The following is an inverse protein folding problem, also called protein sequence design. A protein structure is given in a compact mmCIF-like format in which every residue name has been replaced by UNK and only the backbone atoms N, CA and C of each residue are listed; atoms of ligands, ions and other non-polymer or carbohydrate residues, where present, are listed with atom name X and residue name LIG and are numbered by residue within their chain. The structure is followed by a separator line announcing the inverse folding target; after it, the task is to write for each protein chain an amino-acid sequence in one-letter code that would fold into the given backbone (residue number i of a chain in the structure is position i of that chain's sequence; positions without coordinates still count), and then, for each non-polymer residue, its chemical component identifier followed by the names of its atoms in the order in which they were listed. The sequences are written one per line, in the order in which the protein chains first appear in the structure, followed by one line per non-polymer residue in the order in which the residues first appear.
data_IF_191858178464
#
_entry.id   IF_191858178464
#
_cell.length_a   1.000
_cell.length_b   1.000
_cell.length_c   1.000
_cell.angle_alpha   90.00
_cell.angle_beta   90.00
_cell.angle_gamma   90.00
#
_symmetry.space_group_name_H-M   'P 1'
#
loop_
_entity.id
_entity.type
_entity.pdbx_description
1 polymer ?
#
# COMPACT_ATOMS: atom_id res chain seq x y z
N UNK A 1 -16.40 1.96 7.65
CA UNK A 1 -15.60 2.29 9.13
C UNK A 1 -16.84 2.64 9.87
N UNK A 2 -17.49 1.49 10.92
CA UNK A 2 -18.36 2.37 11.43
C UNK A 2 -17.99 2.05 12.82
N UNK A 3 -18.08 3.03 14.49
CA UNK A 3 -17.83 2.93 15.42
C UNK A 3 -16.13 2.23 16.09
N UNK A 4 -15.50 2.38 14.99
CA UNK A 4 -14.16 1.73 15.37
C UNK A 4 -13.70 2.33 16.54
N UNK A 5 -13.40 1.26 17.71
CA UNK A 5 -12.31 1.64 18.68
C UNK A 5 -11.21 0.59 18.91
N UNK A 6 -10.30 1.15 19.64
CA UNK A 6 -8.45 0.59 19.45
C UNK A 6 -8.26 1.16 20.83
N UNK A 7 -7.73 0.31 21.72
CA UNK A 7 -7.04 0.76 22.70
C UNK A 7 -5.86 -0.33 22.78
N UNK A 8 -4.69 0.68 23.22
CA UNK A 8 -3.65 0.20 23.76
C UNK A 8 -3.22 0.41 24.97
N UNK A 9 -2.94 -0.89 26.06
CA UNK A 9 -2.17 -0.77 27.38
C UNK A 9 -2.74 0.78 28.20
N UNK A 10 -4.41 0.41 27.93
CA UNK A 10 -5.31 1.55 28.75
C UNK A 10 -4.84 3.14 27.75
N UNK A 11 -4.44 2.95 27.05
CA UNK A 11 -4.70 4.26 25.51
C UNK A 11 -5.67 3.98 24.93
N UNK A 12 -6.27 5.05 24.88
CA UNK A 12 -7.47 4.74 23.80
C UNK A 12 -6.91 5.30 22.59
N UNK A 13 -6.55 4.74 21.48
CA UNK A 13 -6.04 4.95 20.17
C UNK A 13 -7.32 5.63 19.34
N UNK A 14 -7.90 4.91 18.99
CA UNK A 14 -9.36 5.41 18.80
C UNK A 14 -11.10 5.09 19.30
N UNK A 15 -11.55 6.15 19.49
CA UNK A 15 -12.70 5.96 20.09
C UNK A 15 -13.94 6.29 19.21
N UNK A 16 -14.97 4.77 19.00
CA UNK A 16 -15.93 5.01 18.01
C UNK A 16 -15.76 6.00 17.00
N UNK A 17 -14.65 5.91 15.74
CA UNK A 17 -14.45 6.10 14.54
C UNK A 17 -15.35 6.16 13.86
N UNK A 18 -15.76 6.75 13.09
CA UNK A 18 -16.43 6.70 11.52
C UNK A 18 -15.84 6.84 10.66
N UNK A 19 -15.42 6.19 9.43
CA UNK A 19 -14.64 6.75 8.08
C UNK A 19 -15.57 6.17 7.04
N UNK A 20 -16.04 6.65 6.03
CA UNK A 20 -16.08 6.46 4.76
C UNK A 20 -15.27 7.10 3.14
N UNK A 21 -15.21 6.38 2.57
CA UNK A 21 -14.47 6.47 1.56
C UNK A 21 -15.53 6.14 0.45
N UNK A 22 -15.74 6.76 -0.80
CA UNK A 22 -16.43 6.47 -2.18
C UNK A 22 -15.57 5.76 -3.29
N UNK A 23 -16.15 5.21 -3.53
CA UNK A 23 -15.61 4.31 -5.21
C UNK A 23 -15.30 5.83 -6.25
N UNK A 24 -13.73 5.67 -6.51
CA UNK A 24 -13.49 6.26 -7.73
C UNK A 24 -12.96 8.06 -7.28
N UNK A 25 -12.60 8.10 -5.65
CA UNK A 25 -12.11 9.22 -5.05
C UNK A 25 -10.74 9.44 -3.98
N UNK A 26 -10.26 10.31 -3.91
CA UNK A 26 -8.97 10.48 -3.46
C UNK A 26 -9.29 10.94 -2.08
N UNK A 27 -9.09 10.49 -0.93
CA UNK A 27 -9.29 10.66 0.72
C UNK A 27 -8.17 11.34 1.05
N UNK A 28 -7.82 12.13 1.68
CA UNK A 28 -7.12 12.69 2.62
C UNK A 28 -7.78 12.59 3.95
N UNK A 29 -6.32 11.43 5.16
CA UNK A 29 -6.98 11.60 6.63
C UNK A 29 -6.02 12.91 7.08
N UNK A 30 -6.43 13.24 7.50
CA UNK A 30 -5.92 14.44 8.04
C UNK A 30 -5.79 14.48 9.55
N UNK A 31 -4.69 14.77 10.77
CA UNK A 31 -4.93 14.93 11.88
C UNK A 31 -3.06 15.46 12.42
N UNK A 32 -3.32 15.51 13.50
CA UNK A 32 -1.96 15.83 14.28
C UNK A 32 -1.14 14.04 14.46
N UNK A 33 0.20 14.30 14.48
CA UNK A 33 0.78 13.20 15.22
C UNK A 33 0.25 12.44 16.46
N UNK A 34 -0.01 10.81 16.00
CA UNK A 34 -0.97 10.66 17.59
C UNK A 34 -2.33 10.21 17.26
N UNK A 35 -3.11 11.16 16.39
CA UNK A 35 -4.62 11.74 16.24
C UNK A 35 -4.93 10.01 15.96
N UNK A 36 -4.33 8.89 15.84
CA UNK A 36 -4.84 7.58 15.45
C UNK A 36 -5.28 6.75 14.09
N UNK A 37 -4.51 8.37 13.50
CA UNK A 37 -4.67 7.72 11.60
C UNK A 37 -3.99 6.29 11.21
N UNK A 38 -2.61 6.27 11.60
CA UNK A 38 -2.03 4.79 11.18
C UNK A 38 -2.75 3.65 11.65
N UNK A 39 -3.29 4.21 12.99
CA UNK A 39 -4.26 2.89 13.57
C UNK A 39 -5.22 2.43 13.38
N UNK A 40 -6.04 3.39 12.80
CA UNK A 40 -7.49 3.05 11.59
C UNK A 40 -6.83 2.65 10.30
N UNK A 41 -5.96 2.68 9.98
CA UNK A 41 -5.39 1.98 8.66
C UNK A 41 -4.99 0.45 8.91
N UNK A 42 -4.03 0.22 10.12
CA UNK A 42 -3.94 -0.88 10.28
C UNK A 42 -5.21 -1.79 11.33
N UNK A 43 -6.26 -1.31 11.25
CA UNK A 43 -6.89 -2.06 12.11
C UNK A 43 -7.49 -2.57 10.07
N UNK A 44 -7.95 -1.62 9.13
CA UNK A 44 -8.68 -2.02 7.83
C UNK A 44 -7.75 -2.69 7.34
N UNK A 45 -6.48 -3.01 7.29
CA UNK A 45 -5.71 -4.04 6.70
C UNK A 45 -5.14 -4.76 8.06
N UNK A 46 -5.92 -5.36 8.75
CA UNK A 46 -5.93 -6.41 9.77
C UNK A 46 -4.69 -6.53 10.61
N UNK A 47 -3.58 -5.89 10.57
CA UNK A 47 -2.75 -5.58 11.32
C UNK A 47 -2.81 -5.56 12.75
N UNK A 48 -4.24 -4.18 12.94
CA UNK A 48 -4.70 -4.44 14.36
C UNK A 48 -6.08 -4.85 14.10
N UNK A 49 -6.55 -5.76 15.65
CA UNK A 49 -8.05 -6.18 16.10
C UNK A 49 -8.18 -5.23 16.56
N UNK A 50 -9.54 -4.67 15.69
CA UNK A 50 -10.39 -3.39 16.48
C UNK A 50 -10.59 -4.17 18.13
N UNK A 51 -11.48 -3.37 18.88
CA UNK A 51 -11.72 -4.26 19.93
C UNK A 51 -13.27 -3.86 19.86
N UNK A 52 -13.78 -2.20 18.83
CA UNK A 52 -14.84 -2.62 18.72
C UNK A 52 -15.39 -1.95 17.35
N UNK A 53 -16.97 -1.54 16.92
CA UNK A 53 -17.21 -1.39 15.72
C UNK A 53 -16.92 -2.35 14.64
N UNK A 54 -17.85 -1.76 13.22
CA UNK A 54 -17.65 -2.61 11.94
C UNK A 54 -16.66 -2.35 10.89
N UNK A 55 -16.41 -2.90 9.68
CA UNK A 55 -16.13 -2.55 8.24
C UNK A 55 -16.58 -3.14 7.71
N UNK A 56 -17.20 -2.08 6.60
CA UNK A 56 -17.79 -2.82 5.31
C UNK A 56 -16.82 -2.24 4.57
N UNK A 57 -16.69 -3.53 3.37
CA UNK A 57 -16.32 -3.16 2.11
C UNK A 57 -17.79 -3.63 1.03
N UNK A 58 -17.85 -2.74 0.43
CA UNK A 58 -18.71 -2.42 -0.98
C UNK A 58 -20.18 -3.23 -0.18
N UNK A 59 -20.65 -2.69 0.99
CA UNK A 59 -21.96 -2.88 1.84
C UNK A 59 -21.42 -4.00 2.36
N UNK A 60 -20.36 -4.99 2.26
CA UNK A 60 -20.75 -6.30 3.11
C UNK A 60 -19.90 -5.99 4.56
N UNK A 61 -20.16 -6.95 5.51
CA UNK A 61 -19.28 -6.58 6.52
C UNK A 61 -17.95 -7.60 6.66
N UNK A 62 -16.51 -7.21 7.01
CA UNK A 62 -15.51 -7.65 6.73
C UNK A 62 -14.49 -7.49 7.78
N UNK A 63 -13.53 -8.88 7.93
CA UNK A 63 -13.54 -9.06 9.33
C UNK A 63 -11.58 -9.86 8.94
N UNK A 64 -10.75 -8.97 8.47
CA UNK A 64 -9.48 -9.21 8.12
C UNK A 64 -8.73 -9.77 9.64
N UNK A 65 -8.17 -10.72 9.50
CA UNK A 65 -7.55 -11.43 10.37
C UNK A 65 -6.08 -10.77 10.18
N UNK A 66 -5.50 -11.15 8.94
CA UNK A 66 -4.49 -10.98 8.25
C UNK A 66 -3.88 -10.03 7.23
N UNK A 67 -2.70 -9.07 7.03
CA UNK A 67 -2.64 -8.29 6.15
C UNK A 67 -3.44 -9.05 4.94
N UNK A 68 -2.68 -10.36 4.37
CA UNK A 68 -3.15 -11.02 2.94
C UNK A 68 -4.51 -10.89 3.05
N UNK A 69 -5.20 -11.56 3.93
CA UNK A 69 -6.85 -11.48 3.78
C UNK A 69 -7.35 -9.70 2.85
N UNK A 70 -6.62 -8.60 3.72
CA UNK A 70 -6.74 -7.52 3.22
C UNK A 70 -6.61 -7.29 1.29
N UNK A 71 -5.08 -7.67 1.63
CA UNK A 71 -4.63 -7.81 -0.45
C UNK A 71 -5.72 -8.69 -0.49
N UNK A 72 -6.17 -9.95 -0.35
CA UNK A 72 -6.51 -10.72 -1.58
C UNK A 72 -8.45 -10.28 -1.54
N UNK A 73 -8.92 -9.63 -0.84
CA UNK A 73 -10.05 -8.75 -1.02
C UNK A 73 -10.15 -7.30 -1.66
N UNK A 74 -9.22 -7.13 -2.47
CA UNK A 74 -8.21 -5.47 -2.99
C UNK A 74 -8.15 -4.54 -1.84
N UNK A 75 -7.74 -4.46 -0.83
CA UNK A 75 -7.13 -3.53 -0.10
C UNK A 75 -5.56 -3.64 -0.04
N UNK A 76 -4.62 -2.44 -0.18
CA UNK A 76 -3.95 -2.43 -0.27
C UNK A 76 -2.82 -1.41 0.37
N UNK A 77 -1.55 -1.32 1.28
CA UNK A 77 -0.97 -0.41 1.98
C UNK A 77 0.26 -0.04 1.56
N UNK A 78 0.68 1.02 1.32
CA UNK A 78 1.95 1.38 1.41
C UNK A 78 2.36 1.95 2.70
N UNK A 79 3.52 1.26 3.45
CA UNK A 79 3.89 1.87 4.94
C UNK A 79 4.88 3.05 4.90
N UNK A 80 4.60 3.88 6.22
CA UNK A 80 5.70 4.50 5.97
C UNK A 80 7.39 3.91 5.61
N UNK A 81 7.56 2.94 6.57
CA UNK A 81 8.87 2.30 6.37
C UNK A 81 8.63 1.53 5.35
N UNK A 82 9.91 1.47 4.82
CA UNK A 82 10.48 0.71 3.57
C UNK A 82 10.54 -0.83 4.07
N UNK A 83 9.61 -1.56 3.57
CA UNK A 83 9.74 -2.83 3.82
C UNK A 83 10.17 -4.16 2.41
N UNK A 84 11.33 -3.67 2.44
CA UNK A 84 12.08 -3.80 1.28
C UNK A 84 13.19 -4.90 1.13
N UNK A 85 13.28 -6.02 0.40
CA UNK A 85 14.83 -6.37 0.29
C UNK A 85 15.86 -5.92 -0.35
N UNK A 86 16.54 -5.20 0.14
CA UNK A 86 17.72 -4.14 -0.38
C UNK A 86 18.44 -5.35 -1.64
N UNK A 87 18.83 -6.48 -0.95
CA UNK A 87 19.79 -7.06 -2.35
C UNK A 87 18.90 -7.88 -3.56
N UNK A 88 17.81 -7.67 -2.82
CA UNK A 88 16.87 -8.30 -4.31
C UNK A 88 16.78 -7.03 -5.56
N UNK A 89 16.39 -7.33 -6.69
CA UNK A 89 16.61 -6.41 -7.55
C UNK A 89 14.90 -5.98 -7.34
N UNK A 90 14.72 -4.68 -8.28
CA UNK A 90 13.61 -4.05 -8.26
C UNK A 90 12.28 -5.06 -8.66
N UNK A 91 12.22 -5.33 -9.61
CA UNK A 91 11.11 -6.48 -9.88
C UNK A 91 11.34 -7.95 -9.09
N UNK A 92 12.04 -8.40 -8.22
CA UNK A 92 11.91 -9.32 -7.25
C UNK A 92 11.52 -9.07 -6.05
N UNK A 93 11.56 -7.21 -5.59
CA UNK A 93 10.81 -6.82 -4.88
C UNK A 93 9.19 -6.51 -4.80
N UNK A 94 8.68 -6.05 -5.93
CA UNK A 94 7.43 -6.07 -6.54
C UNK A 94 6.77 -7.43 -6.48
N UNK A 95 7.34 -8.17 -6.86
CA UNK A 95 6.93 -9.77 -7.09
C UNK A 95 7.09 -10.55 -5.84
N UNK A 96 7.68 -10.21 -4.77
CA UNK A 96 7.85 -11.31 -3.64
C UNK A 96 6.23 -11.76 -3.22
N UNK A 97 6.92 -13.00 -2.71
CA UNK A 97 6.03 -14.06 -2.74
C UNK A 97 4.91 -14.36 -3.87
N UNK A 98 4.65 -13.68 -4.85
CA UNK A 98 3.47 -13.87 -5.87
C UNK A 98 4.33 -13.79 -7.30
N UNK A 99 5.61 -14.79 -7.47
CA UNK A 99 6.70 -14.64 -8.72
C UNK A 99 5.39 -15.17 -9.97
N UNK A 100 5.27 -14.40 -11.12
CA UNK A 100 4.66 -14.78 -12.32
C UNK A 100 5.28 -16.17 -13.22
N UNK A 101 4.79 -17.46 -12.98
CA UNK A 101 4.67 -19.26 -13.06
C UNK A 101 4.53 -18.83 -14.97
N UNK A 102 5.62 -19.78 -15.78
CA UNK A 102 5.26 -20.21 -17.04
C UNK A 102 6.10 -22.04 -16.97
N UNK A 103 4.96 -22.82 -17.27
CA UNK A 103 5.46 -23.99 -17.23
C UNK A 103 6.42 -24.69 -15.30
N UNK A 104 6.07 -24.25 -14.69
CA UNK A 104 6.11 -24.42 -13.35
C UNK A 104 7.46 -23.65 -12.99
N UNK A 105 7.84 -22.86 -13.65
CA UNK A 105 9.32 -21.80 -13.33
C UNK A 105 9.14 -20.45 -13.45
N UNK A 106 9.72 -19.88 -12.43
CA UNK A 106 9.46 -18.16 -12.62
C UNK A 106 9.49 -17.84 -14.26
N UNK A 107 8.72 -16.87 -14.46
CA UNK A 107 8.60 -15.85 -15.38
C UNK A 107 9.24 -14.86 -15.25
N UNK A 108 10.39 -14.50 -15.47
CA UNK A 108 11.67 -13.50 -15.24
C UNK A 108 10.78 -12.21 -16.15
N UNK A 109 11.07 -12.81 -17.70
CA UNK A 109 10.62 -11.75 -18.73
C UNK A 109 9.05 -11.04 -18.64
N UNK A 110 7.67 -12.18 -18.17
CA UNK A 110 6.93 -11.35 -17.75
C UNK A 110 7.11 -10.55 -16.25
N UNK A 111 7.99 -10.67 -15.69
CA UNK A 111 8.16 -10.05 -13.89
C UNK A 111 8.71 -8.42 -14.78
N UNK A 112 9.88 -8.50 -15.37
CA UNK A 112 10.30 -7.59 -15.57
C UNK A 112 9.42 -6.45 -16.58
N UNK A 113 8.65 -7.33 -18.22
CA UNK A 113 7.89 -6.39 -18.50
C UNK A 113 6.69 -5.28 -17.54
N UNK A 114 6.00 -6.45 -16.72
CA UNK A 114 5.14 -5.70 -16.15
C UNK A 114 6.01 -4.62 -14.86
N UNK A 115 6.68 -4.91 -14.11
CA UNK A 115 7.04 -3.95 -13.64
C UNK A 115 7.86 -2.71 -14.91
N UNK A 116 8.30 -2.94 -15.07
CA UNK A 116 8.51 -1.70 -16.16
C UNK A 116 7.17 -1.15 -16.97
N UNK A 117 6.28 -1.56 -16.89
CA UNK A 117 5.28 -1.01 -17.31
C UNK A 117 4.49 0.12 -16.43
N UNK A 118 4.69 -0.87 -14.94
CA UNK A 118 3.82 0.09 -14.03
C UNK A 118 4.64 0.94 -13.39
N UNK A 119 5.94 1.00 -13.44
CA UNK A 119 7.37 2.21 -13.32
C UNK A 119 6.55 3.11 -13.85
N UNK A 120 6.83 2.69 -15.23
CA UNK A 120 6.51 3.69 -16.38
C UNK A 120 5.39 4.62 -15.85
N UNK A 121 4.23 4.17 -15.83
CA UNK A 121 2.84 4.85 -15.40
C UNK A 121 2.96 5.25 -14.57
N UNK A 122 3.99 5.24 -13.71
CA UNK A 122 4.09 5.65 -12.44
C UNK A 122 5.26 7.19 -12.14
N UNK A 123 6.32 6.81 -12.42
CA UNK A 123 7.31 7.79 -12.66
C UNK A 123 7.58 8.27 -14.14
N UNK A 124 6.79 8.46 -14.87
CA UNK A 124 7.07 9.37 -16.25
C UNK A 124 8.46 8.98 -16.90
N UNK A 125 9.08 10.30 -16.81
CA UNK A 125 10.35 10.37 -17.06
C UNK A 125 11.50 10.12 -16.40
N UNK A 126 11.17 9.47 -15.06
CA UNK A 126 11.96 8.70 -14.17
C UNK A 126 12.28 7.58 -14.18
N UNK A 127 13.52 7.10 -14.72
CA UNK A 127 13.83 5.76 -15.06
C UNK A 127 14.38 4.78 -14.12
N UNK A 128 13.66 3.48 -13.73
CA UNK A 128 14.63 2.79 -12.65
C UNK A 128 14.32 1.25 -13.47
N UNK A 129 15.27 0.80 -13.52
CA UNK A 129 15.70 -0.36 -14.20
C UNK A 129 14.68 -1.36 -13.59
N UNK A 130 14.06 -2.11 -13.64
CA UNK A 130 13.59 -3.47 -12.97
C UNK A 130 14.40 -4.32 -12.61
N UNK A 131 15.47 -4.85 -13.26
CA UNK A 131 16.84 -5.61 -12.49
C UNK A 131 17.85 -4.80 -11.68
N UNK A 132 17.86 -3.29 -11.62
CA UNK A 132 18.29 -2.93 -10.54
C UNK A 132 18.19 -3.35 -9.13
N UNK A 133 19.15 -3.37 -7.90
CA UNK A 133 19.51 -3.70 -6.98
C UNK A 133 18.75 -2.15 -6.44
N UNK A 134 17.86 -2.70 -5.47
CA UNK A 134 17.68 -1.43 -4.28
C UNK A 134 18.26 -0.59 -3.54
N UNK A 135 19.52 -0.98 -3.43
CA UNK A 135 20.65 -0.86 -2.80
C UNK A 135 21.28 0.66 -3.43
N UNK A 136 20.73 0.24 -4.75
CA UNK A 136 21.27 1.74 -5.63
C UNK A 136 20.73 2.51 -6.02
N UNK A 137 19.02 2.69 -5.42
CA UNK A 137 17.78 3.34 -5.63
C UNK A 137 18.10 4.15 -4.60
N UNK A 138 17.86 6.23 -4.98
CA UNK A 138 17.51 7.18 -3.60
C UNK A 138 16.07 6.27 -2.72
N UNK A 139 15.87 6.74 -1.85
CA UNK A 139 14.57 6.71 -0.84
C UNK A 139 13.53 6.96 -1.59
N UNK A 140 13.66 7.97 -2.41
CA UNK A 140 11.74 9.07 -3.57
C UNK A 140 11.74 7.07 -4.28
N UNK A 141 12.99 6.54 -5.17
CA UNK A 141 12.88 5.81 -6.03
C UNK A 141 12.23 4.22 -5.45
N UNK A 142 12.72 4.18 -4.09
CA UNK A 142 12.86 3.01 -3.31
C UNK A 142 10.96 3.02 -3.06
N UNK A 143 10.56 4.61 -2.99
CA UNK A 143 8.66 4.01 -2.38
C UNK A 143 8.28 4.02 -3.88
N UNK A 144 8.73 4.07 -4.83
CA UNK A 144 7.74 4.49 -6.13
C UNK A 144 7.72 2.90 -6.31
N UNK A 145 8.69 1.92 -6.15
CA UNK A 145 8.85 0.47 -5.59
C UNK A 145 8.09 0.25 -4.78
N UNK A 146 7.62 0.65 -4.18
CA UNK A 146 6.56 0.08 -2.83
C UNK A 146 4.92 0.15 -3.40
N UNK A 147 5.08 1.25 -4.49
CA UNK A 147 3.73 1.76 -4.92
C UNK A 147 3.22 0.86 -5.78
N UNK A 148 4.32 0.70 -6.58
CA UNK A 148 4.40 -0.44 -7.69
C UNK A 148 3.96 -1.65 -7.23
N UNK A 149 4.52 -2.38 -6.23
CA UNK A 149 4.31 -3.06 -5.38
C UNK A 149 2.76 -3.24 -5.09
N UNK A 150 2.35 -2.14 -4.47
CA UNK A 150 0.91 -2.31 -3.89
C UNK A 150 -0.28 -2.29 -5.40
N UNK A 151 0.05 -1.51 -6.05
CA UNK A 151 -0.72 -1.39 -7.58
C UNK A 151 -0.29 -2.69 -8.04
N UNK A 152 0.81 -3.51 -8.14
CA UNK A 152 0.98 -4.60 -8.63
C UNK A 152 0.02 -6.02 -7.97
N UNK A 153 -0.65 -5.90 -7.02
CA UNK A 153 -1.93 -6.33 -6.39
C UNK A 153 -3.25 -6.46 -7.00
N UNK A 154 -3.28 -5.18 -7.91
CA UNK A 154 -4.91 -4.97 -8.84
C UNK A 154 -5.69 -4.41 -7.55
N UNK A 155 -5.75 -3.77 -6.54
CA UNK A 155 -6.57 -3.31 -5.22
C UNK A 155 -7.37 -2.05 -5.92
N UNK A 156 -8.59 -2.30 -5.31
CA UNK A 156 -9.40 -1.73 -5.54
C UNK A 156 -9.55 -0.13 -4.39
N UNK A 157 -8.73 -0.30 -3.28
CA UNK A 157 -8.17 0.28 -2.29
C UNK A 157 -6.79 0.54 -2.20
N UNK A 158 -6.07 1.82 -2.03
CA UNK A 158 -5.09 1.42 -1.75
C UNK A 158 -4.83 2.82 -0.66
N UNK A 159 -3.98 2.50 -0.04
CA UNK A 159 -3.98 3.58 1.53
C UNK A 159 -2.33 3.77 1.41
N UNK A 160 -2.09 5.07 1.78
CA UNK A 160 -0.70 5.42 1.83
C UNK A 160 -0.45 6.54 2.94
N UNK A 161 0.36 5.43 3.80
CA UNK A 161 0.78 6.30 4.97
C UNK A 161 2.17 7.17 5.20
N UNK A 162 1.54 8.42 4.92
CA UNK A 162 2.84 9.45 5.49
C UNK A 162 3.87 9.64 3.64
N UNK A 163 3.77 9.00 2.90
CA UNK A 163 4.81 8.70 2.04
C UNK A 163 4.89 10.34 1.03
N UNK A 164 3.96 11.48 1.09
CA UNK A 164 4.55 13.20 0.69
C UNK A 164 5.57 13.74 1.11
N UNK A 165 5.64 12.83 2.74
CA UNK A 165 7.36 13.43 3.18
C UNK A 165 8.62 13.37 2.16
N UNK A 166 8.27 12.84 1.34
CA UNK A 166 9.55 12.04 0.69
C UNK A 166 9.49 12.02 -1.04
N UNK A 167 8.15 11.96 -1.37
CA UNK A 167 7.85 12.67 -2.62
C UNK A 167 7.75 13.94 -3.09
N UNK A 168 8.66 14.52 -4.39
CA UNK A 168 8.10 15.46 -4.84
C UNK A 168 7.29 16.22 -5.30
N UNK A 169 6.18 17.06 -5.62
CA UNK A 169 5.39 17.70 -6.28
C UNK A 169 4.78 17.01 -7.50
N UNK A 170 5.41 16.61 -8.56
CA UNK A 170 5.34 15.80 -9.39
C UNK A 170 4.81 14.19 -9.18
N UNK A 171 5.50 13.98 -8.47
CA UNK A 171 5.82 12.12 -8.34
C UNK A 171 3.89 11.78 -7.16
N UNK A 172 3.99 13.20 -6.60
CA UNK A 172 2.83 13.29 -5.96
C UNK A 172 1.33 13.87 -7.33
N UNK A 173 1.65 14.26 -8.07
CA UNK A 173 0.94 14.70 -9.14
C UNK A 173 0.56 13.68 -9.38
N UNK A 174 1.25 12.79 -10.24
CA UNK A 174 1.33 11.61 -11.06
C UNK A 174 0.43 10.78 -10.44
N UNK A 175 0.47 10.42 -8.93
CA UNK A 175 -0.11 9.22 -8.13
C UNK A 175 -1.72 9.71 -7.91
N UNK A 176 -1.72 10.90 -8.04
CA UNK A 176 -3.01 11.53 -7.72
C UNK A 176 -4.08 11.45 -9.13
N UNK A 177 -3.04 11.67 -10.55
CA UNK A 177 -3.90 11.35 -11.79
C UNK A 177 -4.52 9.88 -11.98
N UNK A 178 -3.35 8.87 -11.49
CA UNK A 178 -3.72 7.28 -11.84
C UNK A 178 -5.17 6.97 -11.07
N UNK A 179 -5.89 7.56 -10.60
CA UNK A 179 -7.24 7.14 -10.29
C UNK A 179 -8.40 7.69 -11.32
#
# INVERSE_FOLDING_TARGET
MLGISKEFSGVKALKHVNFRVRPGTVHALLGENGAGKSTLMKCLFGIYKRDAGRILLRGEEVNFQTPHDALINGISMVHQELEQVPDMNVMENVWLGRYPQKFGLIDSSAMYRETKKMLRALCGDIEIDPKQKLTGLTVSKRQMVDIAKAISYCCDIITLDELTSFLNEKEVEVLLEMN
#
